data_IF_195526684343
#
_entry.id   IF_195526684343
#
_cell.length_a   1.000
_cell.length_b   1.000
_cell.length_c   1.000
_cell.angle_alpha   90.00
_cell.angle_beta   90.00
_cell.angle_gamma   90.00
#
_symmetry.space_group_name_H-M   'P 1'
#
loop_
_entity.id
_entity.type
_entity.pdbx_description
1 polymer ?
#
# COMPACT_ATOMS: atom_id res chain seq x y z
N UNK A 1 -54.42 22.27 23.88
CA UNK A 1 -53.12 23.03 23.95
C UNK A 1 -51.65 22.29 24.58
N UNK A 2 -51.59 21.89 25.79
CA UNK A 2 -51.02 21.02 26.67
C UNK A 2 -50.10 19.75 26.25
N UNK A 3 -51.37 18.66 25.37
CA UNK A 3 -50.63 17.54 24.93
C UNK A 3 -50.00 17.83 23.39
N UNK A 4 -50.26 19.21 22.91
CA UNK A 4 -49.77 19.46 21.36
C UNK A 4 -48.36 19.56 21.63
N UNK A 5 -48.04 20.71 22.55
CA UNK A 5 -46.48 21.19 23.07
C UNK A 5 -45.65 19.61 23.75
N UNK A 6 -46.30 18.59 24.08
CA UNK A 6 -45.52 17.64 24.74
C UNK A 6 -45.47 16.53 24.08
N UNK A 7 -46.05 16.43 22.76
CA UNK A 7 -46.22 15.53 21.71
C UNK A 7 -44.54 16.25 21.14
N UNK A 8 -44.84 17.61 20.53
CA UNK A 8 -43.64 17.98 19.56
C UNK A 8 -42.64 18.71 20.34
N UNK A 9 -42.34 18.44 21.76
CA UNK A 9 -41.19 18.31 22.52
C UNK A 9 -40.71 16.79 23.02
N UNK A 10 -41.73 15.65 22.84
CA UNK A 10 -41.11 14.18 22.73
C UNK A 10 -40.26 14.18 21.17
N UNK A 11 -41.25 14.68 19.81
CA UNK A 11 -40.29 14.63 18.49
C UNK A 11 -39.63 15.17 18.76
N UNK A 12 -39.21 16.58 19.20
CA UNK A 12 -37.72 17.07 19.08
C UNK A 12 -36.77 16.26 19.45
N UNK A 13 -36.90 15.81 20.56
CA UNK A 13 -36.04 14.79 21.67
C UNK A 13 -35.81 13.62 20.86
N UNK A 14 -36.45 13.09 20.12
CA UNK A 14 -36.15 11.75 19.80
C UNK A 14 -35.71 12.14 18.01
N UNK A 15 -36.04 13.61 17.45
CA UNK A 15 -34.79 13.93 16.50
C UNK A 15 -33.58 14.46 16.97
N UNK A 16 -33.03 14.64 17.81
CA UNK A 16 -32.01 14.86 18.71
C UNK A 16 -30.94 13.34 18.72
N UNK A 17 -32.04 12.54 19.56
CA UNK A 17 -31.16 11.60 19.64
C UNK A 17 -30.87 10.68 18.36
N UNK A 18 -31.53 10.56 17.01
CA UNK A 18 -30.89 9.92 16.16
C UNK A 18 -29.89 10.92 15.37
N UNK A 19 -29.76 11.84 15.68
CA UNK A 19 -28.38 12.81 14.99
C UNK A 19 -27.01 12.30 15.86
N UNK A 20 -27.47 11.99 17.11
CA UNK A 20 -25.95 11.36 18.18
C UNK A 20 -25.54 10.11 17.75
N UNK A 21 -26.39 9.20 16.83
CA UNK A 21 -26.11 7.45 16.39
C UNK A 21 -25.27 7.54 15.22
N UNK A 22 -25.11 8.63 14.40
CA UNK A 22 -23.90 8.65 13.32
C UNK A 22 -23.00 9.40 13.42
N UNK A 23 -22.61 9.59 14.79
CA UNK A 23 -21.34 10.33 15.28
C UNK A 23 -20.31 9.24 16.11
N UNK A 24 -20.19 8.23 15.39
CA UNK A 24 -18.83 7.02 15.40
C UNK A 24 -17.65 8.53 14.65
N UNK A 25 -17.01 9.39 14.95
CA UNK A 25 -15.65 9.90 14.25
C UNK A 25 -14.83 9.01 14.49
N UNK A 26 -14.69 7.75 13.70
CA UNK A 26 -13.43 7.14 14.11
C UNK A 26 -12.28 8.20 14.03
N UNK A 27 -11.64 8.46 14.78
CA UNK A 27 -10.04 9.31 14.66
C UNK A 27 -9.61 8.55 13.61
N UNK A 28 -9.39 9.06 12.24
CA UNK A 28 -7.98 8.45 11.31
C UNK A 28 -6.66 8.56 12.01
N UNK A 29 -6.01 7.70 12.56
CA UNK A 29 -4.18 7.68 13.17
C UNK A 29 -3.60 8.67 11.80
N UNK A 30 -3.47 9.49 12.03
CA UNK A 30 -2.74 10.08 11.29
C UNK A 30 -1.26 9.36 11.37
N UNK A 31 -1.05 9.45 10.22
CA UNK A 31 0.56 8.29 10.25
C UNK A 31 1.78 9.76 9.43
N UNK A 32 2.93 9.39 9.25
CA UNK A 32 3.79 10.06 8.51
C UNK A 32 3.56 10.31 7.52
N UNK A 33 3.53 11.72 6.71
CA UNK A 33 3.06 11.87 5.10
C UNK A 33 4.53 12.19 4.23
N UNK A 34 4.70 11.48 3.41
CA UNK A 34 5.85 11.73 2.41
C UNK A 34 5.35 12.10 1.15
N UNK A 35 5.89 13.20 0.32
CA UNK A 35 6.33 13.66 -1.31
C UNK A 35 6.34 12.28 -1.86
N UNK A 36 5.15 12.85 -2.86
CA UNK A 36 5.59 11.45 -4.07
C UNK A 36 6.91 11.12 -4.24
N UNK A 37 7.11 9.69 -4.30
CA UNK A 37 8.52 9.32 -4.20
C UNK A 37 9.16 9.78 -6.17
N UNK A 38 10.34 9.51 -6.26
CA UNK A 38 10.56 9.55 -7.76
C UNK A 38 11.74 8.00 -7.41
N UNK A 39 11.13 7.31 -7.72
CA UNK A 39 11.93 6.24 -7.92
C UNK A 39 12.69 5.76 -9.42
N UNK A 40 13.85 5.85 -9.57
CA UNK A 40 14.48 5.15 -10.55
C UNK A 40 15.47 4.01 -10.74
N UNK A 41 15.18 3.27 -11.61
CA UNK A 41 16.33 2.34 -11.68
C UNK A 41 17.62 2.91 -12.53
N UNK A 42 18.61 2.46 -12.37
CA UNK A 42 19.91 2.69 -13.09
C UNK A 42 20.01 1.53 -13.45
N UNK A 43 20.09 1.23 -14.97
CA UNK A 43 19.92 0.00 -15.56
C UNK A 43 21.27 -0.17 -15.96
N UNK A 44 22.57 0.76 -16.15
CA UNK A 44 23.72 0.22 -16.41
C UNK A 44 24.62 -0.16 -15.55
N UNK A 45 24.43 -0.58 -14.39
CA UNK A 45 24.78 -0.89 -13.18
C UNK A 45 24.53 -2.91 -13.12
N UNK A 46 23.54 -3.01 -13.66
CA UNK A 46 22.74 -4.32 -14.00
C UNK A 46 22.97 -5.17 -15.25
N UNK A 47 23.53 -6.69 -14.44
CA UNK A 47 23.72 -7.67 -16.06
C UNK A 47 22.57 -8.91 -15.88
N UNK A 48 22.10 -9.02 -14.80
CA UNK A 48 21.44 -10.20 -14.10
C UNK A 48 20.15 -9.62 -13.85
N UNK A 49 18.58 -9.90 -13.17
CA UNK A 49 17.98 -9.70 -12.88
C UNK A 49 16.99 -11.19 -12.31
N UNK A 50 15.59 -10.73 -11.78
CA UNK A 50 14.83 -11.61 -11.27
C UNK A 50 13.61 -10.98 -11.74
N UNK A 51 12.39 -11.74 -11.80
CA UNK A 51 10.76 -11.51 -11.70
C UNK A 51 10.35 -11.43 -10.85
N UNK A 52 9.61 -10.44 -9.98
CA UNK A 52 8.09 -11.10 -9.47
C UNK A 52 6.63 -10.32 -9.78
N UNK A 53 5.92 -11.23 -9.22
CA UNK A 53 4.41 -10.91 -9.34
C UNK A 53 3.85 -11.23 -8.11
N UNK A 54 3.28 -9.56 -7.47
CA UNK A 54 2.84 -9.81 -6.13
C UNK A 54 1.63 -9.11 -6.08
N UNK A 55 1.29 -9.23 -4.99
CA UNK A 55 -0.42 -8.36 -4.75
C UNK A 55 0.13 -7.95 -3.35
N UNK A 56 -0.75 -6.57 -2.90
CA UNK A 56 -1.26 -6.33 -1.89
C UNK A 56 -1.74 -7.50 -0.76
N UNK A 57 -1.55 -7.12 0.40
CA UNK A 57 -1.99 -7.89 1.37
C UNK A 57 -3.74 -6.87 1.15
N UNK A 58 -4.93 -7.64 1.72
CA UNK A 58 -6.06 -7.35 1.72
C UNK A 58 -6.85 -6.14 2.11
N UNK A 59 -6.17 -5.55 2.82
CA UNK A 59 -6.39 -4.25 3.83
C UNK A 59 -5.69 -2.75 3.17
N UNK A 60 -4.64 -3.37 2.26
CA UNK A 60 -4.12 -2.17 1.69
C UNK A 60 -4.67 -2.36 -0.01
N UNK A 61 -4.91 -3.50 -0.93
CA UNK A 61 -5.54 -3.68 -1.96
C UNK A 61 -6.81 -2.93 -2.29
N UNK A 62 -7.51 -2.62 -0.98
CA UNK A 62 -8.83 -1.55 -1.43
C UNK A 62 -8.63 -0.31 -1.44
N UNK A 63 -7.27 0.41 -1.32
CA UNK A 63 -7.29 1.65 -1.33
C UNK A 63 -6.37 1.74 -2.37
N UNK A 64 -6.19 1.43 -3.22
CA UNK A 64 -5.10 1.45 -4.36
C UNK A 64 -5.70 2.11 -5.64
N UNK A 65 -4.91 3.40 -5.73
CA UNK A 65 -5.16 4.34 -6.59
C UNK A 65 -4.68 4.27 -7.71
N UNK A 66 -4.92 4.72 -9.12
CA UNK A 66 -3.80 4.70 -10.51
C UNK A 66 -2.26 5.03 -10.18
N UNK A 67 -2.40 6.32 -9.46
CA UNK A 67 -1.22 7.23 -8.98
C UNK A 67 0.00 6.76 -8.14
N UNK A 68 -0.94 5.25 -7.23
CA UNK A 68 0.28 4.80 -6.41
C UNK A 68 1.60 4.01 -7.17
N UNK A 69 2.87 3.93 -6.16
CA UNK A 69 3.54 3.69 -6.90
C UNK A 69 4.48 2.28 -6.21
N UNK A 70 5.01 1.84 -7.01
CA UNK A 70 5.34 0.11 -6.26
C UNK A 70 6.67 -0.11 -6.69
N UNK A 71 7.71 -0.32 -6.03
CA UNK A 71 9.34 -0.68 -6.33
C UNK A 71 10.28 -1.35 -5.24
N UNK A 72 10.64 -2.06 -5.50
CA UNK A 72 11.71 -3.46 -5.39
C UNK A 72 13.21 -2.36 -4.73
N UNK A 73 13.49 -2.75 -3.58
CA UNK A 73 15.05 -2.13 -3.39
C UNK A 73 15.94 -2.44 -3.12
N UNK A 74 17.15 -2.79 -2.75
CA UNK A 74 18.35 -3.43 -1.94
C UNK A 74 18.62 -2.08 -1.56
N UNK A 75 18.57 -2.12 0.23
CA UNK A 75 18.92 -0.92 0.92
C UNK A 75 18.50 0.13 0.38
N UNK A 76 18.79 1.20 0.22
CA UNK A 76 18.00 2.45 -0.58
C UNK A 76 18.51 2.15 -1.48
N UNK A 77 18.94 1.54 -2.39
CA UNK A 77 19.15 1.65 -4.31
C UNK A 77 17.67 0.83 -4.43
N UNK A 78 16.78 1.50 -5.90
CA UNK A 78 15.39 1.15 -6.23
C UNK A 78 16.38 0.23 -7.48
N UNK A 79 15.81 -1.26 -7.40
CA UNK A 79 16.55 -2.50 -8.47
C UNK A 79 15.12 -2.32 -9.32
N UNK A 80 13.88 -1.86 -8.84
CA UNK A 80 12.80 -2.34 -10.01
C UNK A 80 11.65 -1.40 -9.80
N UNK A 81 11.13 -1.26 -10.83
CA UNK A 81 9.67 -0.27 -10.57
C UNK A 81 8.36 -1.34 -10.68
N UNK A 82 7.81 -1.06 -10.35
CA UNK A 82 6.17 -2.09 -10.12
C UNK A 82 5.41 -1.84 -11.11
N UNK A 83 4.58 -2.22 -12.23
CA UNK A 83 3.53 -2.03 -12.59
C UNK A 83 2.05 -2.44 -12.51
N UNK A 84 0.94 -2.39 -12.12
CA UNK A 84 -0.67 -2.44 -11.80
C UNK A 84 -0.68 -2.73 -12.82
N UNK A 85 -1.50 -3.81 -13.07
CA UNK A 85 -1.96 -4.85 -13.78
C UNK A 85 -3.36 -5.66 -12.94
N UNK A 86 -4.42 -5.46 -13.19
CA UNK A 86 -5.66 -6.02 -11.98
C UNK A 86 -5.52 -6.25 -11.04
N UNK A 87 -4.94 -5.19 -10.29
CA UNK A 87 -4.57 -5.71 -8.63
C UNK A 87 -2.93 -6.47 -8.71
N UNK A 88 -2.39 -6.77 -10.04
CA UNK A 88 -0.99 -7.28 -9.26
C UNK A 88 0.04 -6.60 -9.66
N UNK A 89 1.07 -6.54 -8.92
CA UNK A 89 2.28 -5.75 -9.30
C UNK A 89 3.18 -6.78 -10.46
N UNK A 90 3.70 -6.51 -11.32
CA UNK A 90 4.71 -6.78 -12.22
C UNK A 90 5.99 -6.49 -11.83
N UNK A 91 7.15 -7.11 -11.48
CA UNK A 91 8.82 -6.32 -10.92
C UNK A 91 10.05 -6.94 -11.43
N UNK A 92 10.48 -6.27 -12.51
CA UNK A 92 11.94 -6.75 -12.90
C UNK A 92 12.54 -6.01 -11.86
N UNK A 93 13.36 -7.10 -11.43
CA UNK A 93 14.43 -6.72 -10.08
C UNK A 93 16.34 -6.55 -10.64
N UNK A 94 16.38 -5.90 -10.82
CA UNK A 94 17.86 -5.64 -11.27
C UNK A 94 19.08 -6.46 -10.65
N UNK A 95 19.73 -6.63 -11.02
CA UNK A 95 20.87 -7.63 -10.39
C UNK A 95 22.40 -7.48 -11.13
N UNK A 96 23.40 -8.36 -10.39
CA UNK A 96 24.20 -8.75 -10.73
C UNK A 96 24.25 -10.41 -10.67
N UNK A 97 24.87 -10.96 -11.42
CA UNK A 97 24.85 -12.80 -11.71
C UNK A 97 25.41 -13.34 -9.64
N UNK A 98 26.23 -12.72 -9.17
CA UNK A 98 26.87 -13.04 -7.79
C UNK A 98 26.08 -12.09 -6.64
N UNK A 99 25.12 -11.46 -7.00
CA UNK A 99 24.72 -10.85 -6.22
C UNK A 99 23.67 -11.31 -5.19
N UNK A 100 24.23 -11.25 -3.71
CA UNK A 100 23.29 -11.92 -2.66
C UNK A 100 22.63 -10.61 -1.88
N UNK A 101 22.22 -10.02 -2.48
CA UNK A 101 21.24 -8.86 -1.54
C UNK A 101 20.26 -9.09 -1.07
N UNK A 102 19.28 -8.19 -0.40
CA UNK A 102 18.04 -8.83 -0.27
C UNK A 102 17.34 -7.16 -0.46
N UNK A 103 16.16 -7.92 -1.09
CA UNK A 103 14.94 -7.08 -1.68
C UNK A 103 14.19 -6.71 -0.43
N UNK A 104 13.75 -5.22 -0.26
CA UNK A 104 12.80 -4.75 0.33
C UNK A 104 11.60 -4.08 -0.70
N UNK A 105 10.49 -4.59 -1.39
CA UNK A 105 9.40 -3.46 -1.30
C UNK A 105 8.75 -2.33 -0.72
N UNK A 106 8.43 -1.25 -1.49
CA UNK A 106 8.17 0.08 -1.10
C UNK A 106 6.65 0.57 -1.65
N UNK A 107 6.06 0.68 -1.21
CA UNK A 107 4.89 0.87 -1.69
C UNK A 107 4.17 2.43 -0.77
N UNK A 108 3.89 3.02 -1.96
CA UNK A 108 3.27 4.33 -1.90
C UNK A 108 1.84 4.86 -2.49
N UNK A 109 1.02 4.99 -1.15
CA UNK A 109 -0.02 5.54 -1.38
C UNK A 109 -0.29 6.89 -1.33
N UNK A 110 -1.27 7.14 -2.80
CA UNK A 110 -1.24 8.63 -2.90
C UNK A 110 -2.34 9.58 -2.60
N UNK A 111 -3.08 8.87 -1.95
CA UNK A 111 -4.55 9.25 -1.12
C UNK A 111 -4.25 9.98 -0.05
N UNK A 112 -3.67 9.35 0.89
CA UNK A 112 -2.97 9.41 2.54
C UNK A 112 -1.67 10.11 2.39
N UNK A 113 -0.46 10.11 1.10
CA UNK A 113 0.42 9.98 1.53
C UNK A 113 1.00 9.25 2.21
N UNK A 114 1.10 8.25 2.34
CA UNK A 114 1.95 7.09 3.63
C UNK A 114 2.49 6.61 2.55
N UNK A 115 4.09 5.82 3.06
CA UNK A 115 4.88 4.94 2.76
C UNK A 115 4.97 3.41 3.58
N UNK A 116 4.89 3.09 2.35
CA UNK A 116 4.82 1.22 3.15
C UNK A 116 6.13 0.69 3.14
N UNK A 117 6.47 -0.43 3.43
CA UNK A 117 7.83 -1.03 3.36
C UNK A 117 7.54 -2.56 3.71
N UNK A 118 8.13 -3.79 2.70
CA UNK A 118 7.71 -4.90 3.51
C UNK A 118 8.50 -4.91 4.86
N UNK A 119 7.89 -5.76 5.70
CA UNK A 119 8.57 -6.56 7.14
C UNK A 119 9.70 -7.23 6.91
N UNK A 120 9.48 -8.22 5.90
CA UNK A 120 10.57 -9.23 5.28
C UNK A 120 11.50 -8.62 4.84
N UNK A 121 12.68 -9.59 4.49
CA UNK A 121 13.72 -9.33 3.53
C UNK A 121 13.26 -10.52 1.99
N UNK A 122 13.45 -10.37 1.16
CA UNK A 122 13.88 -11.55 0.46
C UNK A 122 15.02 -11.35 -0.53
N UNK A 123 15.43 -12.66 -0.65
CA UNK A 123 16.74 -12.94 -1.31
C UNK A 123 16.49 -12.69 -2.55
N UNK A 124 17.96 -11.58 -3.30
CA UNK A 124 17.82 -11.89 -4.69
C UNK A 124 18.16 -12.97 -5.22
N UNK A 125 17.68 -13.75 -6.43
CA UNK A 125 19.04 -15.09 -7.18
C UNK A 125 18.48 -14.38 -8.59
N UNK A 126 19.29 -15.00 -9.21
CA UNK A 126 19.42 -14.16 -10.81
C UNK A 126 18.56 -15.76 -11.12
N UNK A 127 17.61 -15.06 -12.36
CA UNK A 127 16.97 -15.97 -12.86
C UNK A 127 15.45 -16.53 -12.09
N UNK A 128 15.31 -16.19 -11.19
CA UNK A 128 14.34 -16.35 -10.14
C UNK A 128 13.05 -15.78 -10.60
N UNK A 129 11.83 -16.46 -10.47
CA UNK A 129 10.27 -16.09 -10.52
C UNK A 129 9.73 -16.09 -9.15
N UNK A 130 9.85 -15.14 -8.51
CA UNK A 130 9.19 -14.35 -7.67
C UNK A 130 7.71 -14.18 -7.63
N UNK A 131 7.26 -15.34 -7.59
CA UNK A 131 5.29 -15.92 -7.79
C UNK A 131 4.91 -15.70 -9.38
N UNK A 132 3.45 -15.93 -9.83
CA UNK A 132 3.64 -15.77 -10.86
C UNK A 132 1.79 -15.04 -11.09
N UNK A 133 1.52 -14.90 -12.21
CA UNK A 133 0.32 -14.62 -12.62
C UNK A 133 -1.03 -15.23 -11.89
N UNK A 134 -1.03 -16.65 -11.47
CA UNK A 134 -1.74 -17.86 -11.39
C UNK A 134 -1.97 -17.64 -9.56
N UNK A 135 -0.34 -17.87 -9.63
CA UNK A 135 -0.12 -17.83 -8.23
C UNK A 135 0.95 -16.48 -7.70
N UNK A 136 0.17 -15.14 -7.24
CA UNK A 136 1.00 -13.98 -7.14
C UNK A 136 1.37 -14.44 -5.36
N UNK A 137 2.40 -13.47 -5.25
CA UNK A 137 2.85 -13.34 -3.39
C UNK A 137 2.69 -12.58 -3.00
N UNK A 138 1.82 -12.44 -1.84
CA UNK A 138 1.01 -11.84 -0.44
C UNK A 138 2.24 -11.01 0.01
N UNK A 139 2.26 -9.50 0.17
CA UNK A 139 3.21 -8.98 0.82
C UNK A 139 3.02 -8.68 2.29
N UNK A 140 3.67 -8.84 2.84
CA UNK A 140 3.15 -8.35 4.57
C UNK A 140 4.25 -6.87 4.73
N UNK A 141 3.32 -5.63 4.65
CA UNK A 141 3.90 -4.07 4.85
C UNK A 141 3.51 -3.58 6.59
N UNK A 142 4.33 -3.28 6.56
CA UNK A 142 4.67 -2.36 7.79
C UNK A 142 4.59 -0.50 7.25
N UNK A 143 3.99 0.64 8.13
CA UNK A 143 4.39 1.73 7.39
C UNK A 143 5.22 2.11 8.07
N UNK A 144 5.76 3.07 6.71
CA UNK A 144 7.17 3.94 7.21
C UNK A 144 6.89 5.33 7.77
N UNK A 145 8.12 4.93 9.18
CA UNK A 145 7.38 6.33 10.56
C UNK A 145 8.08 7.69 10.07
#
# INVERSE_FOLDING_TARGET
>A
MKRLKQIAQNFLFCLFVLVMATGCKEEEEKFTQFPAPIWQVNSNTFSANMTAVVKLPPELAQYVQSEDQFAAFSGDVCRGTGINIDGLYYVAILGTPDDQSTIRFRYYNTRNRYLYTTRELFSFETDQVFGTTDEPEVLTFSIVK
#
